data_IF_256353474415
#
_entry.id   IF_256353474415
#
_cell.length_a   1.000
_cell.length_b   1.000
_cell.length_c   1.000
_cell.angle_alpha   90.00
_cell.angle_beta   90.00
_cell.angle_gamma   90.00
#
_symmetry.space_group_name_H-M   'P 1'
#
loop_
_entity.id
_entity.type
_entity.pdbx_description
1 polymer ?
#
# COMPACT_ATOMS: atom_id res chain seq x y z
N UNK A 1 -13.16 -5.58 -12.75
CA UNK A 1 -12.22 -6.04 -11.30
C UNK A 1 -12.37 -5.51 -10.44
N UNK A 2 -12.87 -6.06 -9.51
CA UNK A 2 -13.78 -5.44 -8.24
C UNK A 2 -12.04 -5.67 -7.50
N UNK A 3 -10.88 -4.24 -7.09
CA UNK A 3 -9.98 -4.11 -6.65
C UNK A 3 -10.39 -4.03 -5.02
N UNK A 4 -11.24 -3.16 -4.73
CA UNK A 4 -11.55 -3.22 -3.01
C UNK A 4 -11.93 -4.72 -2.58
N UNK A 5 -12.94 -5.68 -3.70
CA UNK A 5 -13.37 -6.72 -2.80
C UNK A 5 -12.00 -7.37 -2.42
N UNK A 6 -11.60 -7.59 -3.55
CA UNK A 6 -10.01 -8.59 -3.31
C UNK A 6 -9.31 -7.95 -2.97
N UNK A 7 -9.16 -6.17 -2.36
CA UNK A 7 -8.44 -5.53 -0.78
C UNK A 7 -8.90 -6.21 0.34
N UNK A 8 -10.35 -6.13 0.49
CA UNK A 8 -11.05 -6.73 1.23
C UNK A 8 -10.83 -8.27 2.04
N UNK A 9 -10.72 -9.06 1.17
CA UNK A 9 -10.68 -10.39 0.70
C UNK A 9 -9.02 -10.64 1.49
N UNK A 10 -8.10 -9.87 1.15
CA UNK A 10 -6.21 -9.66 1.70
C UNK A 10 -6.31 -9.18 3.07
N UNK A 11 -7.31 -8.05 3.72
CA UNK A 11 -7.45 -7.82 4.78
C UNK A 11 -7.75 -8.43 5.88
N UNK A 12 -9.05 -9.30 5.36
CA UNK A 12 -10.02 -10.03 6.94
C UNK A 12 -8.82 -11.61 6.77
N UNK A 13 -7.96 -11.60 5.84
CA UNK A 13 -6.68 -12.39 5.79
C UNK A 13 -6.13 -11.59 6.95
N UNK A 14 -5.45 -11.09 6.29
CA UNK A 14 -4.56 -10.24 7.67
C UNK A 14 -4.77 -10.46 8.52
N UNK A 15 -6.53 -9.90 8.80
CA UNK A 15 -6.63 -10.07 10.55
C UNK A 15 -6.67 -11.37 10.90
N UNK A 16 -6.93 -12.39 10.16
CA UNK A 16 -6.98 -13.87 10.47
C UNK A 16 -5.44 -14.17 11.51
N UNK A 17 -4.44 -13.54 10.30
CA UNK A 17 -3.16 -14.27 11.25
C UNK A 17 -2.21 -12.80 12.25
N UNK A 18 -3.47 -12.10 12.78
CA UNK A 18 -2.84 -10.69 13.42
C UNK A 18 -1.34 -11.04 14.22
N UNK A 19 -1.84 -12.42 15.29
CA UNK A 19 -0.95 -12.71 16.09
C UNK A 19 0.50 -13.15 15.16
N UNK A 20 0.45 -13.81 14.35
CA UNK A 20 2.13 -14.27 13.94
C UNK A 20 2.69 -13.08 12.48
N UNK A 21 1.63 -12.26 11.79
CA UNK A 21 2.04 -11.09 11.28
C UNK A 21 2.56 -9.85 12.46
N UNK A 22 2.01 -9.96 14.01
CA UNK A 22 2.73 -9.35 14.96
C UNK A 22 1.94 -7.78 15.04
N UNK A 23 0.92 -8.03 14.30
CA UNK A 23 -0.09 -6.78 14.32
C UNK A 23 -1.70 -6.32 15.28
N UNK A 24 -1.57 -5.42 15.58
CA UNK A 24 -2.33 -4.70 16.62
C UNK A 24 -4.01 -4.40 15.68
N UNK A 25 -5.18 -4.84 16.02
CA UNK A 25 -6.57 -4.55 15.24
C UNK A 25 -7.10 -4.04 15.64
N UNK A 26 -7.53 -2.55 15.73
CA UNK A 26 -8.79 -1.68 16.11
C UNK A 26 -9.96 -1.39 15.54
N UNK A 27 -10.77 -1.74 16.14
CA UNK A 27 -12.45 -1.49 15.75
C UNK A 27 -12.44 -0.28 16.07
N UNK A 28 -12.74 1.01 15.24
CA UNK A 28 -13.24 2.28 15.84
C UNK A 28 -14.35 2.88 16.24
N UNK A 29 -15.17 3.76 16.59
CA UNK A 29 -16.52 4.22 17.23
C UNK A 29 -17.91 4.29 15.93
N UNK A 30 -17.43 4.56 14.76
CA UNK A 30 -17.62 4.17 13.45
C UNK A 30 -17.85 2.78 12.80
N UNK A 31 -17.27 1.57 13.45
CA UNK A 31 -17.32 0.09 12.76
C UNK A 31 -15.84 0.46 11.57
N UNK A 32 -15.53 1.47 11.43
CA UNK A 32 -14.02 1.37 10.68
C UNK A 32 -12.88 0.68 11.09
N UNK A 33 -12.46 -0.69 10.49
CA UNK A 33 -11.13 -1.27 11.14
C UNK A 33 -9.88 -0.57 11.01
N UNK A 34 -9.03 -0.90 11.80
CA UNK A 34 -7.67 -0.15 11.49
C UNK A 34 -6.57 -1.42 11.87
N UNK A 35 -5.81 -1.83 11.00
CA UNK A 35 -4.76 -2.76 11.18
C UNK A 35 -3.19 -2.01 11.46
N UNK A 36 -2.88 -1.84 12.67
CA UNK A 36 -1.59 -0.97 13.06
C UNK A 36 -0.57 -2.04 13.04
N UNK A 37 0.28 -2.15 11.67
CA UNK A 37 1.50 -2.84 11.56
C UNK A 37 2.73 -2.34 11.38
N UNK A 38 3.01 -1.36 12.47
CA UNK A 38 4.03 -0.78 13.11
C UNK A 38 4.26 0.51 13.46
N UNK A 39 3.06 1.30 13.83
CA UNK A 39 2.73 2.36 14.86
C UNK A 39 3.09 1.94 16.54
N UNK A 40 2.44 1.23 16.94
CA UNK A 40 2.59 0.74 18.50
C UNK A 40 2.67 -0.84 17.92
N UNK A 41 2.13 -1.66 17.16
CA UNK A 41 2.59 -2.88 16.89
C UNK A 41 3.99 -3.21 16.53
N UNK A 42 4.58 -4.38 16.71
CA UNK A 42 5.85 -4.90 16.37
C UNK A 42 5.95 -5.06 14.80
N UNK A 43 4.55 -5.34 13.99
CA UNK A 43 4.60 -5.54 12.80
C UNK A 43 5.96 -6.34 12.38
N UNK A 44 6.59 -6.33 11.20
CA UNK A 44 7.60 -7.04 10.41
C UNK A 44 7.55 -8.02 8.87
N UNK A 45 7.93 -8.72 8.28
CA UNK A 45 8.24 -9.08 7.09
C UNK A 45 6.50 -9.68 6.17
N UNK A 46 6.14 -10.66 7.26
CA UNK A 46 5.19 -10.95 6.94
C UNK A 46 4.25 -9.89 6.58
N UNK A 47 3.80 -8.67 7.63
CA UNK A 47 2.57 -7.43 7.98
C UNK A 47 3.52 -7.06 6.67
N UNK A 48 4.54 -6.46 6.40
CA UNK A 48 5.07 -5.91 5.23
C UNK A 48 4.47 -6.39 3.86
N UNK A 49 4.57 -7.45 3.76
CA UNK A 49 3.85 -8.32 2.59
C UNK A 49 3.05 -8.29 2.13
N UNK A 50 2.20 -8.47 3.60
CA UNK A 50 0.30 -8.12 3.68
C UNK A 50 -0.07 -6.69 3.13
N UNK A 51 0.89 -5.90 3.90
CA UNK A 51 0.80 -3.66 3.26
C UNK A 51 0.88 -4.45 1.83
N UNK A 52 2.05 -4.40 1.14
CA UNK A 52 2.18 -4.83 -0.38
C UNK A 52 1.28 -5.27 -0.90
N UNK A 53 1.05 -6.84 -0.74
CA UNK A 53 -0.79 -7.52 -1.53
C UNK A 53 -1.66 -6.39 -1.21
N UNK A 54 -1.83 -5.87 -0.45
CA UNK A 54 -2.97 -4.70 -0.40
C UNK A 54 -3.31 -3.42 -0.69
N UNK A 55 -1.77 -3.38 -0.65
CA UNK A 55 -1.18 -1.90 -1.95
C UNK A 55 -1.47 -1.97 -3.60
N UNK A 56 -1.31 -3.57 -3.76
CA UNK A 56 -1.77 -4.36 -5.24
C UNK A 56 -2.62 -5.10 -5.22
N UNK A 57 -3.74 -4.72 -4.72
CA UNK A 57 -4.95 -5.33 -4.70
C UNK A 57 -5.12 -6.82 -4.90
N UNK A 58 -3.87 -7.48 -4.25
CA UNK A 58 -3.72 -8.85 -4.43
C UNK A 58 -3.39 -9.16 -6.22
N UNK A 59 -3.49 -8.18 -7.03
CA UNK A 59 -2.84 -8.76 -8.42
C UNK A 59 -1.89 -8.98 -9.05
N UNK A 60 -1.04 -9.12 -7.33
CA UNK A 60 0.27 -9.54 -7.84
C UNK A 60 1.16 -10.42 -6.67
N UNK A 61 1.76 -11.27 -7.43
CA UNK A 61 2.80 -12.08 -6.62
C UNK A 61 4.03 -11.19 -5.40
N UNK A 62 3.97 -11.40 -4.45
CA UNK A 62 4.93 -10.52 -3.49
C UNK A 62 5.70 -11.87 -2.80
N UNK A 63 7.03 -11.60 -2.92
CA UNK A 63 8.20 -12.90 -2.22
C UNK A 63 8.77 -12.05 -1.69
N UNK A 64 9.26 -12.82 -0.76
CA UNK A 64 10.44 -12.63 -0.17
C UNK A 64 11.95 -13.26 -0.89
N UNK A 65 12.42 -12.61 -1.27
CA UNK A 65 13.93 -13.56 -1.90
C UNK A 65 14.99 -12.63 -1.18
N UNK A 66 16.51 -13.18 -1.71
CA UNK A 66 17.52 -12.54 -1.89
C UNK A 66 17.73 -11.63 -2.69
N UNK A 67 18.38 -10.69 -2.12
CA UNK A 67 19.43 -9.53 -2.64
C UNK A 67 20.55 -9.18 -3.44
N UNK A 68 21.30 -10.05 -4.17
CA UNK A 68 23.09 -9.45 -3.67
C UNK A 68 22.91 -8.17 -4.47
N UNK A 69 24.07 -7.26 -3.19
CA UNK A 69 24.53 -6.25 -3.19
C UNK A 69 26.20 -6.47 -3.31
N UNK A 70 26.96 -6.67 -4.07
CA UNK A 70 28.28 -6.51 -4.52
C UNK A 70 29.01 -7.14 -3.58
N UNK A 71 28.21 -8.68 -3.93
CA UNK A 71 28.55 -9.95 -2.81
C UNK A 71 27.91 -10.04 -1.32
N UNK A 72 27.08 -9.54 -0.76
CA UNK A 72 26.59 -9.62 0.31
C UNK A 72 25.03 -9.93 -0.37
N UNK A 73 24.18 -10.74 0.44
CA UNK A 73 22.87 -11.20 0.31
C UNK A 73 22.76 -10.60 1.28
N UNK A 74 21.17 -9.86 1.19
CA UNK A 74 20.18 -9.34 1.90
C UNK A 74 19.01 -9.67 1.68
N UNK A 75 17.73 -9.47 2.71
CA UNK A 75 16.52 -9.99 2.09
C UNK A 75 16.02 -8.82 1.49
N UNK A 76 15.37 -9.16 0.21
CA UNK A 76 14.32 -8.30 -0.69
C UNK A 76 13.20 -8.81 -0.67
N UNK A 77 12.46 -8.01 -2.14
CA UNK A 77 11.27 -8.36 -2.68
C UNK A 77 11.27 -8.76 -3.68
N UNK A 78 10.90 -9.70 -4.60
CA UNK A 78 10.29 -9.50 -5.87
C UNK A 78 8.52 -9.59 -6.55
N UNK A 79 8.80 -8.85 -7.10
CA UNK A 79 6.96 -8.63 -7.47
C UNK A 79 6.98 -8.77 -8.89
N UNK A 80 5.58 -10.04 -9.17
CA UNK A 80 5.14 -10.08 -10.31
C UNK A 80 3.87 -9.61 -10.49
N UNK A 81 3.48 -9.22 -12.02
CA UNK A 81 2.40 -8.91 -12.03
C UNK A 81 1.67 -8.65 -13.47
N UNK A 82 0.58 -9.48 -14.11
CA UNK A 82 -0.06 -9.01 -15.27
C UNK A 82 -1.26 -8.24 -15.58
N UNK A 83 -1.28 -7.29 -14.11
CA UNK A 83 -1.76 -6.02 -14.50
C UNK A 83 -1.51 -4.88 -14.11
N UNK A 84 -0.06 -4.86 -14.21
CA UNK A 84 0.64 -3.61 -14.24
C UNK A 84 0.04 -2.03 -13.91
N UNK A 85 -0.83 -1.48 -14.79
CA UNK A 85 -1.52 -0.46 -15.08
C UNK A 85 -2.35 -0.59 -13.83
N UNK A 86 -2.97 -1.20 -13.18
CA UNK A 86 -3.98 -1.30 -12.28
C UNK A 86 -3.48 -1.87 -10.91
N UNK A 87 -2.90 -2.78 -10.63
CA UNK A 87 -2.11 -2.95 -9.64
C UNK A 87 -1.21 -2.29 -8.74
N UNK A 88 0.35 -1.60 -9.93
CA UNK A 88 0.75 -0.35 -9.50
C UNK A 88 -0.21 0.60 -9.55
N UNK A 89 -0.04 1.09 -10.92
CA UNK A 89 -1.02 2.92 -10.68
C UNK A 89 -2.02 3.17 -10.31
N UNK A 90 -2.72 2.25 -10.16
CA UNK A 90 -4.57 2.73 -10.17
C UNK A 90 -4.91 2.23 -8.60
N UNK A 91 -3.93 1.30 -8.25
CA UNK A 91 -3.51 0.96 -6.65
C UNK A 91 -2.59 1.20 -5.90
N UNK A 92 -1.53 0.76 -6.09
CA UNK A 92 -0.42 1.04 -4.97
C UNK A 92 -0.05 2.38 -5.20
N UNK A 93 0.33 3.06 -5.96
CA UNK A 93 0.87 4.39 -6.22
C UNK A 93 0.17 5.45 -4.93
N UNK A 94 1.00 6.01 -4.32
CA UNK A 94 1.25 6.58 -3.09
C UNK A 94 0.63 8.25 -3.67
N UNK A 95 -0.64 7.90 -4.12
CA UNK A 95 -1.01 9.59 -4.61
C UNK A 95 -2.48 10.28 -3.84
N UNK A 96 -2.55 9.57 -2.90
CA UNK A 96 -3.72 10.29 -2.09
C UNK A 96 -3.08 11.01 -0.82
N UNK A 97 -3.10 12.10 -0.60
CA UNK A 97 -2.68 12.49 0.62
C UNK A 97 -3.81 12.92 1.50
N UNK A 98 -3.81 12.01 2.71
CA UNK A 98 -5.00 12.20 3.61
C UNK A 98 -4.66 13.19 4.53
N UNK A 99 -5.73 14.40 4.60
CA UNK A 99 -5.81 15.19 5.83
C UNK A 99 -6.43 16.02 6.42
N UNK A 100 -6.73 15.63 7.58
CA UNK A 100 -7.71 15.61 8.62
C UNK A 100 -7.21 16.53 10.19
N UNK A 101 -7.20 17.57 10.38
CA UNK A 101 -6.59 18.42 11.62
C UNK A 101 -5.06 18.43 11.33
N UNK A 102 -4.69 17.56 12.39
CA UNK A 102 -3.29 17.32 12.69
C UNK A 102 -2.73 15.95 12.25
N UNK A 103 -3.66 15.20 11.61
CA UNK A 103 -3.13 13.79 10.59
C UNK A 103 -3.07 13.87 9.66
N UNK A 104 -1.60 13.56 8.89
CA UNK A 104 -1.36 13.78 7.76
C UNK A 104 -0.42 12.11 7.29
N UNK A 105 -1.11 11.84 5.99
CA UNK A 105 -0.66 10.49 5.46
C UNK A 105 -0.60 10.43 4.08
N UNK A 106 0.28 9.48 3.87
CA UNK A 106 0.19 8.86 2.00
C UNK A 106 -0.18 7.65 2.64
N UNK A 107 -1.68 7.63 1.14
CA UNK A 107 -2.64 7.06 1.22
C UNK A 107 -2.25 6.35 -0.16
N UNK A 108 -2.52 4.64 0.01
CA UNK A 108 -1.61 3.70 -1.42
C UNK A 108 -3.18 2.53 -1.05
N UNK A 109 -3.54 1.91 -2.43
CA UNK A 109 -4.33 0.81 -2.41
C UNK A 109 -5.60 1.02 -3.19
N UNK A 110 -6.60 0.38 -3.04
CA UNK A 110 -8.12 0.20 -4.02
C UNK A 110 -8.56 1.08 -3.67
N UNK A 111 -9.27 1.69 -2.60
CA UNK A 111 -9.75 2.79 -1.77
C UNK A 111 -9.39 4.32 -2.93
N UNK A 112 -8.38 3.91 -3.38
CA UNK A 112 -7.99 5.69 -4.33
C UNK A 112 -8.57 5.62 -5.53
N UNK A 113 -8.91 4.72 -5.89
CA UNK A 113 -10.19 4.78 -7.36
C UNK A 113 -11.36 4.95 -7.06
N UNK A 114 -12.26 5.02 -6.13
CA UNK A 114 -13.63 5.15 -5.38
C UNK A 114 -13.37 6.11 -5.22
N UNK A 115 -11.91 6.84 -4.37
CA UNK A 115 -12.28 8.18 -4.15
C UNK A 115 -11.74 9.17 -5.17
N UNK A 116 -11.08 8.73 -6.52
CA UNK A 116 -11.22 9.07 -7.34
C UNK A 116 -9.80 9.89 -7.46
N UNK A 117 -8.58 9.94 -6.76
CA UNK A 117 -7.81 10.27 -6.51
C UNK A 117 -6.68 10.26 -7.58
N UNK A 118 -6.44 11.31 -8.25
CA UNK A 118 -5.85 11.38 -9.61
C UNK A 118 -6.53 11.12 -10.65
N UNK A 119 -7.62 12.01 -11.21
CA UNK A 119 -8.55 11.81 -11.35
C UNK A 119 -7.94 11.34 -13.44
N UNK A 120 -7.06 12.81 -13.96
CA UNK A 120 -6.28 11.89 -15.25
C UNK A 120 -5.89 10.35 -15.06
N UNK A 121 -5.12 10.14 -14.15
CA UNK A 121 -4.77 8.90 -14.11
C UNK A 121 -5.68 7.97 -14.35
N UNK A 122 -6.82 7.98 -13.72
CA UNK A 122 -7.72 6.65 -14.15
C UNK A 122 -8.38 6.80 -15.56
N UNK A 123 -8.61 8.25 -15.85
CA UNK A 123 -9.11 8.60 -17.86
C UNK A 123 -8.44 7.81 -18.44
N UNK A 124 -6.98 7.93 -18.11
CA UNK A 124 -5.74 7.61 -18.96
C UNK A 124 -6.06 5.99 -18.95
N UNK A 125 -5.23 5.64 -18.01
CA UNK A 125 -6.09 4.04 -17.58
C UNK A 125 -6.92 3.56 -18.18
N UNK A 126 -8.37 4.14 -18.52
CA UNK A 126 -9.49 3.63 -18.40
C UNK A 126 -10.13 2.71 -17.19
N UNK A 127 -9.48 3.27 -16.50
CA UNK A 127 -10.03 2.11 -15.27
C UNK A 127 -11.22 3.02 -14.40
N UNK A 128 -12.28 2.45 -13.96
CA UNK A 128 -13.27 3.39 -12.70
C UNK A 128 -13.88 1.59 -12.22
N UNK A 129 -14.07 2.03 -11.05
CA UNK A 129 -14.85 0.57 -9.74
C UNK A 129 -15.74 1.66 -9.38
N UNK A 130 -17.04 0.68 -8.98
CA UNK A 130 -18.17 0.66 -7.74
C UNK A 130 -17.73 -0.22 -6.74
N UNK A 131 -17.88 -0.49 -5.66
CA UNK A 131 -17.60 -0.91 -4.55
C UNK A 131 -18.37 -0.43 -3.27
N UNK A 132 -19.22 -1.36 -2.54
CA UNK A 132 -19.55 -1.34 -1.09
C UNK A 132 -18.41 -1.37 -0.24
N UNK A 133 -16.78 -1.47 -0.33
CA UNK A 133 -16.15 -1.91 0.41
C UNK A 133 -15.26 -0.52 0.08
N UNK A 134 -14.09 -0.47 0.98
CA UNK A 134 -12.66 0.22 0.95
C UNK A 134 -11.53 -0.06 1.54
N UNK A 135 -10.95 -0.30 0.69
CA UNK A 135 -9.77 -1.01 1.69
C UNK A 135 -8.19 0.33 1.07
N UNK A 136 -7.64 0.99 2.26
CA UNK A 136 -6.30 2.00 2.00
C UNK A 136 -5.49 1.21 3.19
N UNK A 137 -3.97 1.43 2.95
CA UNK A 137 -2.68 1.41 3.69
C UNK A 137 -2.20 2.74 3.64
N UNK A 138 -2.03 3.30 4.77
CA UNK A 138 -1.35 4.69 4.93
C UNK A 138 -0.37 4.37 5.77
N UNK A 139 0.68 4.95 5.13
CA UNK A 139 1.93 5.27 5.62
C UNK A 139 2.22 6.59 6.40
N UNK A 140 2.01 6.30 7.99
CA UNK A 140 1.99 7.31 8.93
C UNK A 140 2.30 6.71 10.00
N UNK A 141 2.92 7.75 10.82
CA UNK A 141 3.29 7.64 12.64
C UNK A 141 2.56 7.48 13.55
N UNK A 142 1.45 7.94 13.12
CA UNK A 142 -0.18 7.81 13.82
C UNK A 142 -1.09 6.85 13.07
N UNK A 143 -1.78 6.25 14.15
CA UNK A 143 -3.17 5.61 13.83
C UNK A 143 -4.46 6.80 13.88
N UNK A 144 -5.38 6.60 12.60
CA UNK A 144 -6.39 7.17 12.43
C UNK A 144 -7.27 7.03 13.32
N UNK A 145 -8.10 8.27 13.60
CA UNK A 145 -9.08 8.33 14.60
C UNK A 145 -10.64 7.71 13.50
N UNK A 146 -11.60 8.03 14.33
CA UNK A 146 -12.62 7.83 13.55
C UNK A 146 -13.41 9.07 12.82
N UNK A 147 -12.65 10.42 12.99
CA UNK A 147 -12.58 11.36 12.04
C UNK A 147 -12.09 11.42 10.88
N UNK A 148 -10.76 10.72 11.19
CA UNK A 148 -9.68 10.62 9.37
C UNK A 148 -10.85 9.29 8.90
N UNK A 149 -10.80 8.18 9.69
CA UNK A 149 -11.76 6.91 8.73
C UNK A 149 -13.17 7.77 8.08
N UNK A 150 -14.06 8.26 8.57
CA UNK A 150 -15.11 8.48 8.22
C UNK A 150 -15.02 10.07 7.08
N UNK A 151 -13.60 10.39 7.04
CA UNK A 151 -13.47 11.36 5.87
C UNK A 151 -13.41 10.77 5.01
N UNK A 152 -12.45 9.67 4.64
CA UNK A 152 -11.95 8.73 4.20
C UNK A 152 -13.42 8.05 3.57
N UNK A 153 -14.00 7.57 3.93
CA UNK A 153 -15.01 6.79 3.83
C UNK A 153 -15.98 7.73 2.69
N UNK A 154 -16.58 8.92 3.28
CA UNK A 154 -16.64 10.21 2.06
C UNK A 154 -17.19 9.77 1.22
N UNK A 155 -15.30 9.91 1.32
CA UNK A 155 -14.34 10.59 -0.23
C UNK A 155 -14.75 8.90 -0.99
N UNK A 156 -14.52 7.98 -0.60
CA UNK A 156 -14.60 6.63 -1.31
C UNK A 156 -15.93 6.24 -1.73
N UNK A 157 -16.95 7.10 -1.03
CA UNK A 157 -18.71 6.70 -1.17
C UNK A 157 -18.78 5.64 -0.64
N UNK A 158 -18.20 5.09 0.23
CA UNK A 158 -18.81 3.74 1.21
C UNK A 158 -19.31 3.98 2.45
N UNK A 159 -19.95 3.38 3.31
CA UNK A 159 -20.48 3.06 4.96
C UNK A 159 -18.66 3.34 5.77
N UNK A 160 -18.47 3.92 6.83
CA UNK A 160 -17.59 3.41 7.74
C UNK A 160 -17.31 2.37 8.10
N UNK A 161 -18.38 1.34 8.39
CA UNK A 161 -17.88 0.03 8.68
C UNK A 161 -17.57 -0.37 7.77
N UNK A 162 -17.66 -0.49 6.40
CA UNK A 162 -16.84 -1.36 5.42
C UNK A 162 -15.70 -0.66 4.91
N UNK A 163 -15.06 0.20 5.77
CA UNK A 163 -13.25 1.18 5.42
C UNK A 163 -12.90 -0.22 6.01
N UNK A 164 -11.74 -0.64 5.66
CA UNK A 164 -10.19 -0.92 6.19
C UNK A 164 -9.33 -0.64 6.17
N UNK A 165 -8.16 0.32 6.88
CA UNK A 165 -6.87 0.84 6.98
C UNK A 165 -5.96 -0.10 7.80
N UNK A 166 -4.56 -0.14 6.72
CA UNK A 166 -3.79 -0.70 7.34
C UNK A 166 -2.63 0.37 7.35
N UNK A 167 -2.09 0.69 8.46
CA UNK A 167 -1.06 1.72 8.98
C UNK A 167 0.60 0.91 9.04
N UNK A 168 1.37 1.53 8.77
CA UNK A 168 2.91 1.47 8.95
C UNK A 168 3.16 2.75 8.79
N UNK A 169 4.63 2.83 9.85
CA UNK A 169 5.24 4.36 9.15
C UNK A 169 6.94 3.81 8.35
N UNK A 170 7.09 4.92 7.71
CA UNK A 170 8.43 4.56 7.31
C UNK A 170 9.75 4.25 7.87
N UNK A 171 9.50 3.99 9.33
CA UNK A 171 10.93 3.88 10.00
C UNK A 171 10.64 2.72 10.77
N UNK A 172 9.82 1.45 10.11
CA UNK A 172 9.58 0.23 10.45
C UNK A 172 9.55 -0.79 9.60
N UNK A 173 9.80 -2.17 10.06
CA UNK A 173 9.94 -3.59 9.12
C UNK A 173 9.02 -3.46 7.99
N UNK A 174 7.61 -3.21 8.10
CA UNK A 174 6.69 -3.63 7.59
C UNK A 174 6.26 -2.61 6.45
N UNK A 175 6.62 -0.95 7.19
CA UNK A 175 6.93 -0.05 5.70
C UNK A 175 8.08 0.25 5.15
N UNK A 176 9.51 -0.42 5.39
CA UNK A 176 10.43 -0.86 4.52
C UNK A 176 10.00 -2.16 3.18
N UNK A 177 9.59 -3.03 3.84
CA UNK A 177 8.90 -4.05 2.88
C UNK A 177 7.65 -3.61 2.02
N UNK A 178 6.81 -2.73 2.17
CA UNK A 178 6.26 -2.15 1.31
C UNK A 178 7.04 -1.06 0.31
N UNK A 179 7.86 -0.35 0.46
CA UNK A 179 8.33 0.39 0.01
C UNK A 179 9.02 0.12 -1.09
N UNK A 180 10.28 -1.34 -0.62
CA UNK A 180 10.29 -1.92 -1.52
C UNK A 180 10.24 -2.95 -2.94
N UNK A 181 8.23 -3.10 -2.09
CA UNK A 181 7.72 -3.95 -3.62
C UNK A 181 7.10 -3.24 -4.53
N UNK A 182 7.40 -1.60 -4.47
CA UNK A 182 6.95 -1.01 -5.25
C UNK A 182 8.04 -0.60 -6.22
N UNK A 183 9.11 -1.33 -6.56
CA UNK A 183 9.97 -1.59 -7.31
C UNK A 183 9.77 -1.65 -8.99
N UNK A 184 8.20 -2.46 -9.40
CA UNK A 184 7.49 -2.43 -10.36
C UNK A 184 6.95 -0.83 -10.53
N UNK A 185 6.21 -0.03 -9.73
CA UNK A 185 5.57 0.52 -9.68
C UNK A 185 6.43 1.71 -9.82
N UNK A 186 7.62 2.27 -9.70
CA UNK A 186 8.30 3.36 -9.68
C UNK A 186 8.51 3.11 -10.83
N UNK A 187 8.79 2.15 -11.57
CA UNK A 187 9.15 2.16 -13.07
C UNK A 187 8.22 2.64 -13.77
N UNK A 188 6.71 1.97 -13.98
CA UNK A 188 5.16 2.57 -14.37
C UNK A 188 5.41 3.57 -14.40
N UNK A 189 5.54 4.44 -13.16
CA UNK A 189 5.08 5.86 -12.81
C UNK A 189 5.85 6.38 -13.75
N UNK A 190 7.38 6.32 -13.81
CA UNK A 190 8.33 7.75 -14.44
C UNK A 190 7.96 7.31 -16.06
N UNK A 191 7.42 5.90 -16.12
CA UNK A 191 7.09 6.42 -17.48
C UNK A 191 5.68 6.82 -18.10
N UNK A 192 4.99 6.93 -17.15
CA UNK A 192 3.55 7.36 -17.53
C UNK A 192 4.08 8.85 -17.10
N UNK A 193 4.90 9.40 -16.01
CA UNK A 193 5.34 10.83 -16.24
C UNK A 193 5.84 11.34 -17.02
N UNK A 194 6.70 10.42 -18.12
CA UNK A 194 7.45 10.71 -19.43
C UNK A 194 6.32 11.10 -20.92
N UNK A 195 4.98 10.47 -20.29
CA UNK A 195 3.73 10.66 -21.34
C UNK A 195 3.74 8.81 -22.08
N UNK A 196 4.35 8.19 -21.62
CA UNK A 196 4.39 6.69 -22.17
C UNK A 196 2.85 6.57 -21.63
N UNK A 197 2.31 5.78 -23.20
CA UNK A 197 1.02 4.68 -22.42
C UNK A 197 0.91 3.48 -21.93
N UNK A 198 1.21 3.88 -20.44
CA UNK A 198 0.85 2.38 -19.31
C UNK A 198 0.23 1.51 -20.03
N UNK A 199 -0.90 1.74 -20.82
CA UNK A 199 -1.59 -0.02 -21.00
C UNK A 199 -1.15 -0.54 -22.35
N UNK A 200 -0.44 -0.58 -22.74
CA UNK A 200 0.96 -1.26 -23.60
C UNK A 200 1.37 -2.10 -22.55
N UNK A 201 1.90 -1.99 -21.60
CA UNK A 201 2.87 -2.88 -20.65
C UNK A 201 1.46 -3.73 -20.32
N UNK A 202 1.91 -5.26 -20.66
CA UNK A 202 1.31 -6.37 -20.61
C UNK A 202 1.84 -7.21 -18.79
N UNK A 203 2.91 -7.04 -18.61
CA UNK A 203 3.28 -7.85 -17.27
C UNK A 203 4.67 -6.77 -16.45
N UNK A 204 5.06 -6.93 -15.41
CA UNK A 204 5.73 -6.38 -14.57
C UNK A 204 6.62 -7.32 -13.88
N UNK A 205 7.75 -7.61 -13.95
CA UNK A 205 8.84 -8.34 -12.61
C UNK A 205 9.79 -7.11 -12.51
N UNK A 206 9.72 -7.20 -11.13
CA UNK A 206 10.77 -6.12 -10.69
C UNK A 206 11.35 -6.86 -8.91
N UNK A 207 12.86 -6.49 -8.60
CA UNK A 207 13.55 -7.57 -7.52
C UNK A 207 13.56 -6.12 -7.00
N UNK A 208 13.71 -5.78 -5.64
CA UNK A 208 14.54 -5.08 -4.64
C UNK A 208 14.78 -5.23 -3.30
N UNK A 209 16.18 -4.89 -2.92
CA UNK A 209 16.48 -5.11 -1.15
C UNK A 209 15.36 -4.39 -0.48
N UNK A 210 15.51 -4.72 0.72
CA UNK A 210 14.77 -4.50 2.05
C UNK A 210 15.44 -3.76 2.85
N UNK A 211 15.18 -2.28 2.46
CA UNK A 211 15.76 -1.35 3.74
C UNK A 211 16.48 -1.73 4.95
N UNK A 212 17.45 -1.53 5.82
CA UNK A 212 17.31 -1.86 7.51
C UNK A 212 16.69 -0.48 7.70
N UNK A 213 16.44 -0.60 8.83
CA UNK A 213 15.86 0.54 9.68
C UNK A 213 17.14 1.60 10.07
N UNK A 214 17.54 2.56 9.43
CA UNK A 214 18.48 3.35 9.23
C UNK A 214 18.61 4.50 10.54
N UNK A 215 17.46 4.91 10.84
CA UNK A 215 16.65 5.37 11.58
C UNK A 215 15.80 6.01 12.08
N UNK A 216 15.69 7.76 11.85
CA UNK A 216 14.18 8.50 11.96
C UNK A 216 13.43 8.02 10.29
N UNK A 217 12.31 8.55 10.42
CA UNK A 217 11.26 8.40 9.18
C UNK A 217 12.02 9.01 7.98
N UNK A 218 12.54 10.04 7.93
CA UNK A 218 13.29 10.81 6.91
C UNK A 218 14.81 9.60 6.41
N UNK A 219 15.36 9.80 7.35
CA UNK A 219 16.41 8.68 6.99
C UNK A 219 15.93 6.97 6.36
N UNK A 220 14.74 6.89 6.52
CA UNK A 220 14.35 5.67 6.65
C UNK A 220 13.63 5.49 5.23
N UNK A 221 13.15 7.18 4.89
CA UNK A 221 12.69 7.18 3.35
C UNK A 221 13.83 7.72 1.90
N UNK A 222 14.96 7.91 2.69
CA UNK A 222 15.90 8.03 1.66
C UNK A 222 16.62 6.90 1.21
N UNK A 223 16.92 5.99 2.63
CA UNK A 223 17.15 4.83 2.49
C UNK A 223 16.73 3.62 1.16
N UNK A 224 14.95 3.75 1.84
CA UNK A 224 14.18 2.91 1.40
C UNK A 224 13.61 3.50 -0.54
N UNK A 225 14.04 4.63 -0.53
CA UNK A 225 14.12 4.94 -1.99
C UNK A 225 15.15 4.65 -2.78
N UNK A 226 16.51 4.52 -2.08
CA UNK A 226 17.87 4.13 -2.56
C UNK A 226 17.79 2.89 -2.69
N UNK A 227 16.88 1.77 -2.60
CA UNK A 227 16.86 0.56 -2.51
C UNK A 227 16.03 0.15 -3.68
N UNK A 228 15.65 1.45 -4.50
CA UNK A 228 14.61 0.88 -5.44
C UNK A 228 15.75 1.00 -7.15
#
# INVERSE_FOLDING_TARGET
MGINEMGFEVFEEMLDYSDELQIEVHELENGAVVADAGVKAHGGIGAGIYLSRLCMADLSDVQLTPCDIKGILVPGVQVATDYPAVSCMASQCAMWQVKADKFFAMGSGPARVLARKTRDLYEKIGFEEFADVAVLVLESSKLPDAAVAAKIAEQCGVDAADLRLAVAPTNSVAGLVQVSARVVETGLHKLFTMGFDINTIKSGWGRAPISPIVGDATMCMGSSNDAI
#
